data_IF_512777264229
#
_entry.id   IF_512777264229
#
_cell.length_a   1.000
_cell.length_b   1.000
_cell.length_c   1.000
_cell.angle_alpha   90.00
_cell.angle_beta   90.00
_cell.angle_gamma   90.00
#
_symmetry.space_group_name_H-M   'P 1'
#
loop_
_entity.id
_entity.type
_entity.pdbx_description
1 polymer ?
#
# COMPACT_ATOMS: atom_id res chain seq x y z
N UNK A 1 7.82 -11.81 -6.12
CA UNK A 1 6.58 -11.62 -6.18
C UNK A 1 5.95 -9.95 -6.72
N UNK A 2 5.20 -9.39 -6.53
CA UNK A 2 4.38 -8.26 -7.15
C UNK A 2 3.50 -8.24 -5.90
N UNK A 3 3.52 -7.18 -5.29
CA UNK A 3 2.45 -6.53 -4.56
C UNK A 3 1.72 -5.33 -5.13
N UNK A 4 0.53 -4.98 -5.32
CA UNK A 4 -0.22 -3.51 -5.32
C UNK A 4 -0.31 -3.27 -4.06
N UNK A 5 -0.01 -2.08 -3.97
CA UNK A 5 -0.76 -1.50 -2.58
C UNK A 5 -1.28 -0.31 -3.29
N UNK A 6 -2.40 0.24 -2.78
CA UNK A 6 -3.70 1.34 -2.81
C UNK A 6 -3.72 1.89 -1.18
N UNK A 7 -3.66 2.92 -1.41
CA UNK A 7 -3.76 4.24 -0.12
C UNK A 7 -4.52 5.06 -0.69
N UNK A 8 -6.12 5.72 0.22
CA UNK A 8 -7.21 5.77 0.42
C UNK A 8 -6.92 7.13 0.67
N UNK A 9 -7.19 8.14 0.79
CA UNK A 9 -6.99 9.36 1.25
C UNK A 9 -8.26 9.92 1.55
N UNK A 10 -8.22 10.87 2.61
CA UNK A 10 -9.79 11.63 2.20
C UNK A 10 -9.50 12.63 1.58
N UNK A 11 -10.49 13.08 0.54
CA UNK A 11 -10.67 13.87 -0.12
C UNK A 11 -9.88 13.49 -1.67
N UNK A 12 -9.30 12.92 -2.08
CA UNK A 12 -8.38 12.72 -3.45
C UNK A 12 -8.46 10.90 -3.65
N UNK A 13 -8.00 11.41 -4.66
CA UNK A 13 -7.93 9.71 -5.48
C UNK A 13 -7.35 9.28 -4.56
N UNK A 14 -7.56 7.64 -4.96
CA UNK A 14 -6.41 6.75 -4.41
C UNK A 14 -4.92 6.33 -5.23
N UNK A 15 -4.27 6.69 -4.30
CA UNK A 15 -2.30 6.51 -4.65
C UNK A 15 -2.35 4.81 -4.90
N UNK A 16 -1.73 4.56 -6.20
CA UNK A 16 -1.76 3.08 -6.16
C UNK A 16 0.02 2.74 -6.47
N UNK A 17 0.82 1.77 -6.23
CA UNK A 17 2.01 1.62 -6.42
C UNK A 17 2.54 -0.13 -6.25
N UNK A 18 3.11 -0.18 -7.05
CA UNK A 18 3.52 -2.00 -7.23
C UNK A 18 4.72 -1.70 -6.67
N UNK A 19 4.81 -2.83 -6.25
CA UNK A 19 6.06 -2.93 -4.87
C UNK A 19 6.61 -4.45 -5.45
N UNK A 20 7.95 -4.55 -5.14
CA UNK A 20 8.57 -6.19 -5.43
C UNK A 20 8.27 -6.66 -4.35
N UNK A 21 8.02 -7.72 -3.85
CA UNK A 21 8.58 -8.14 -2.28
C UNK A 21 8.92 -9.79 -2.69
N UNK A 22 8.98 -10.21 -1.41
CA UNK A 22 9.57 -11.85 -1.04
C UNK A 22 8.45 -12.45 -0.20
N UNK A 23 7.50 -12.00 0.73
CA UNK A 23 6.60 -12.42 1.21
C UNK A 23 4.92 -11.24 1.09
N UNK A 24 4.20 -11.58 1.63
CA UNK A 24 2.74 -10.86 2.24
C UNK A 24 3.64 -9.50 3.06
N UNK A 25 3.65 -10.21 4.28
CA UNK A 25 4.20 -9.33 5.36
C UNK A 25 5.42 -8.51 5.21
N UNK A 26 6.01 -8.74 3.90
CA UNK A 26 6.96 -7.65 3.48
C UNK A 26 6.14 -6.49 2.70
N UNK A 27 5.12 -6.59 2.09
CA UNK A 27 4.26 -5.90 1.47
C UNK A 27 3.24 -4.96 2.49
N UNK A 28 3.14 -5.58 3.72
CA UNK A 28 2.09 -5.14 4.87
C UNK A 28 2.89 -4.15 5.68
N UNK A 29 4.33 -4.42 5.67
CA UNK A 29 5.27 -3.73 6.18
C UNK A 29 5.01 -2.27 5.34
N UNK A 30 5.52 -2.21 4.81
CA UNK A 30 5.91 -1.36 3.17
C UNK A 30 4.41 -0.48 3.84
N UNK A 31 3.25 -1.16 3.60
CA UNK A 31 1.75 -0.18 3.54
C UNK A 31 1.67 0.48 4.66
N UNK A 32 2.16 -0.26 5.73
CA UNK A 32 2.41 0.29 7.32
C UNK A 32 3.19 1.32 7.36
N UNK A 33 4.69 1.26 6.69
CA UNK A 33 5.56 2.63 6.93
C UNK A 33 4.91 3.87 5.93
N UNK A 34 4.30 3.43 5.04
CA UNK A 34 3.97 4.67 4.08
C UNK A 34 2.34 4.87 4.31
N UNK A 35 1.41 4.18 5.51
CA UNK A 35 -0.14 4.90 5.22
C UNK A 35 0.02 6.28 6.21
N UNK A 36 1.40 5.97 7.16
CA UNK A 36 1.27 7.38 8.06
C UNK A 36 1.91 8.60 7.40
N UNK A 37 2.78 8.05 6.47
CA UNK A 37 2.95 9.16 5.53
C UNK A 37 2.37 9.91 4.59
N UNK A 38 1.46 9.07 4.09
CA UNK A 38 0.98 9.46 3.11
C UNK A 38 -0.67 10.15 3.59
N UNK A 39 -0.94 10.06 5.23
CA UNK A 39 -2.16 10.35 5.28
C UNK A 39 -3.44 9.37 5.10
N UNK A 40 -2.94 8.67 4.70
CA UNK A 40 -3.89 7.29 4.25
C UNK A 40 -4.83 6.41 5.28
N UNK A 41 -6.51 6.81 5.01
CA UNK A 41 -7.64 6.36 6.10
C UNK A 41 -7.40 4.83 5.31
N UNK A 42 -7.45 4.60 4.38
CA UNK A 42 -7.36 3.00 4.26
C UNK A 42 -6.44 2.35 3.28
N UNK A 43 -6.17 1.10 3.31
CA UNK A 43 -4.82 0.34 2.61
C UNK A 43 -5.49 -0.69 2.11
N UNK A 44 -5.06 -0.96 0.73
CA UNK A 44 -5.35 -2.15 0.02
C UNK A 44 -4.13 -2.76 -0.44
N UNK A 45 -4.21 -4.28 -0.48
CA UNK A 45 -2.93 -5.19 -0.69
C UNK A 45 -2.96 -6.10 -1.61
N UNK A 46 -3.06 -6.34 -2.84
CA UNK A 46 -3.09 -7.40 -3.66
C UNK A 46 -2.01 -7.67 -4.08
N UNK A 47 -1.87 -9.24 -4.29
CA UNK A 47 -0.32 -10.02 -4.84
C UNK A 47 -0.91 -10.12 -6.11
N UNK A 48 0.17 -9.93 -7.40
CA UNK A 48 0.04 -10.10 -8.31
C UNK A 48 1.75 -10.62 -8.87
#
# INVERSE_FOLDING_TARGET
MLARIVYYKPNSLPEEEIVVVNSFEKAVEIARRKIRMMRAVKVEIEII
#
